data_IF_945872796049
#
_entry.id   IF_945872796049
#
_cell.length_a   1.000
_cell.length_b   1.000
_cell.length_c   1.000
_cell.angle_alpha   90.00
_cell.angle_beta   90.00
_cell.angle_gamma   90.00
#
_symmetry.space_group_name_H-M   'P 1'
#
loop_
_entity.id
_entity.type
_entity.pdbx_description
1 polymer ?
#
# COMPACT_ATOMS: atom_id res chain seq x y z
N UNK A 1 15.06 14.43 -15.85
CA UNK A 1 14.33 15.69 -14.78
C UNK A 1 13.10 15.10 -14.16
N UNK A 2 13.28 14.61 -13.02
CA UNK A 2 12.27 13.59 -12.34
C UNK A 2 12.22 14.68 -11.24
N UNK A 3 10.78 14.46 -10.69
CA UNK A 3 9.58 14.84 -9.57
C UNK A 3 9.66 13.83 -8.91
N UNK A 4 9.83 13.75 -7.40
CA UNK A 4 10.19 12.38 -6.64
C UNK A 4 8.87 12.59 -6.07
N UNK A 5 7.53 11.57 -5.62
CA UNK A 5 6.30 11.74 -5.02
C UNK A 5 6.53 10.61 -4.05
N UNK A 6 7.12 10.83 -2.32
CA UNK A 6 6.94 10.05 -1.94
C UNK A 6 5.35 9.79 -0.98
N UNK A 7 4.97 8.75 -0.76
CA UNK A 7 3.61 8.85 0.07
C UNK A 7 3.97 7.79 1.32
N UNK A 8 3.69 7.97 2.29
CA UNK A 8 4.20 7.34 3.54
C UNK A 8 3.14 6.94 4.23
N UNK A 9 2.29 5.97 4.79
CA UNK A 9 1.29 5.36 5.77
C UNK A 9 1.80 4.06 6.34
N UNK A 10 0.49 4.12 7.30
CA UNK A 10 1.01 2.41 8.51
C UNK A 10 -0.53 1.68 8.80
N UNK A 11 -0.33 1.21 8.49
CA UNK A 11 -1.08 -0.07 8.96
C UNK A 11 -0.88 -0.96 10.27
N UNK A 12 -2.09 -1.26 11.44
CA UNK A 12 -1.59 -1.89 12.61
C UNK A 12 -2.25 -3.70 11.55
N UNK A 13 -1.72 -4.77 12.47
CA UNK A 13 -1.69 -5.55 12.05
C UNK A 13 -1.78 -6.72 13.49
N UNK A 14 -2.50 -7.23 13.19
CA UNK A 14 -2.47 -8.07 15.11
C UNK A 14 -1.79 -9.73 14.65
N UNK A 15 -0.73 -10.05 15.66
CA UNK A 15 0.08 -10.87 15.71
C UNK A 15 -0.66 -12.49 16.54
N UNK A 16 -0.09 -13.21 15.43
CA UNK A 16 -0.79 -14.59 15.55
C UNK A 16 -0.25 -15.19 17.09
N UNK A 17 1.17 -14.89 17.48
CA UNK A 17 1.87 -15.27 18.45
C UNK A 17 1.22 -14.79 20.23
N UNK A 18 0.30 -15.53 19.92
CA UNK A 18 0.09 -15.13 21.39
C UNK A 18 0.50 -16.30 22.70
N UNK A 19 1.49 -15.20 23.45
CA UNK A 19 1.65 -15.82 24.33
C UNK A 19 0.67 -16.50 25.37
N UNK A 20 0.27 -17.59 25.86
CA UNK A 20 -0.70 -18.05 27.04
C UNK A 20 -0.51 -17.10 27.71
N UNK A 21 -1.52 -16.22 28.54
CA UNK A 21 -1.42 -15.63 29.76
C UNK A 21 -1.20 -14.20 30.05
N UNK A 22 -0.63 -12.97 29.17
CA UNK A 22 -0.28 -12.11 28.97
C UNK A 22 -1.89 -11.30 28.55
N UNK A 23 -2.62 -10.49 29.05
CA UNK A 23 -3.64 -9.55 29.17
C UNK A 23 -3.01 -8.59 28.07
N UNK A 24 -3.11 -7.98 26.76
CA UNK A 24 -2.24 -7.48 25.69
C UNK A 24 -1.21 -7.67 25.39
N UNK A 25 -0.11 -8.67 24.35
CA UNK A 25 0.68 -7.98 23.49
C UNK A 25 0.24 -6.87 22.24
N UNK A 26 0.62 -5.83 22.59
CA UNK A 26 -0.57 -5.28 21.44
C UNK A 26 -0.64 -5.04 20.02
N UNK A 27 -1.32 -4.61 19.19
CA UNK A 27 -1.27 -4.19 17.58
C UNK A 27 -0.20 -4.16 17.32
N UNK A 28 0.86 -4.71 15.82
CA UNK A 28 1.98 -4.52 15.74
C UNK A 28 1.61 -3.04 14.25
N UNK A 29 2.56 -2.46 14.34
CA UNK A 29 2.15 -1.46 13.24
C UNK A 29 3.37 -2.04 12.22
N UNK A 30 2.76 -1.95 10.89
CA UNK A 30 3.80 -2.34 9.35
C UNK A 30 3.38 -0.81 8.85
N UNK A 31 4.96 -0.35 8.40
CA UNK A 31 5.18 0.63 7.74
C UNK A 31 4.99 0.24 6.07
N UNK A 32 4.58 1.26 5.09
CA UNK A 32 4.42 0.93 3.83
C UNK A 32 5.12 2.20 3.46
N UNK A 33 5.83 2.53 2.51
CA UNK A 33 6.23 3.90 1.49
C UNK A 33 6.34 3.60 0.63
N UNK A 34 5.57 4.29 -0.63
CA UNK A 34 5.92 4.23 -1.55
C UNK A 34 6.12 5.55 -2.48
N UNK A 35 7.20 4.95 -3.48
CA UNK A 35 7.82 6.57 -4.32
C UNK A 35 7.80 6.14 -5.62
N UNK A 36 7.40 7.68 -6.59
CA UNK A 36 7.26 7.01 -8.13
C UNK A 36 7.34 8.50 -8.37
N UNK A 37 8.15 8.71 -9.89
CA UNK A 37 8.24 9.55 -10.60
C UNK A 37 7.17 10.50 -11.23
N UNK A 38 5.99 9.65 -11.42
CA UNK A 38 5.08 10.60 -12.31
C UNK A 38 3.58 9.88 -12.69
N UNK A 39 2.92 9.88 -13.62
CA UNK A 39 2.29 9.01 -13.79
C UNK A 39 2.02 9.15 -15.52
N UNK A 40 1.75 7.81 -15.98
CA UNK A 40 1.65 7.38 -17.20
C UNK A 40 0.87 6.66 -17.89
N UNK A 41 -0.16 6.89 -19.36
CA UNK A 41 -1.44 6.10 -18.94
C UNK A 41 -1.26 4.89 -19.32
N UNK A 42 -2.14 4.00 -18.94
CA UNK A 42 -2.10 2.51 -18.76
C UNK A 42 -1.93 2.07 -19.81
N UNK A 43 -2.72 2.41 -20.71
CA UNK A 43 -2.40 1.96 -22.54
C UNK A 43 -2.66 3.27 -23.59
N UNK A 44 -2.35 2.98 -24.62
CA UNK A 44 -2.39 4.50 -25.64
C UNK A 44 -4.04 4.61 -26.00
N UNK A 45 -4.55 5.54 -25.40
CA UNK A 45 -6.36 6.05 -26.02
C UNK A 45 -6.67 5.61 -24.18
N UNK A 46 -6.36 5.24 -23.08
CA UNK A 46 -7.13 5.08 -22.13
C UNK A 46 -6.95 6.40 -21.49
N UNK A 47 -7.77 6.77 -20.46
CA UNK A 47 -8.75 7.68 -19.52
C UNK A 47 -7.48 7.35 -18.17
N UNK A 48 -7.33 6.41 -17.80
CA UNK A 48 -6.58 5.34 -16.65
C UNK A 48 -5.03 5.67 -16.72
N UNK A 49 -4.65 6.17 -15.68
CA UNK A 49 -3.12 5.94 -15.32
C UNK A 49 -2.59 5.33 -14.38
N UNK A 50 -1.08 4.76 -14.65
CA UNK A 50 -0.70 4.06 -13.31
C UNK A 50 0.86 4.99 -13.24
N UNK A 51 0.89 4.63 -11.89
CA UNK A 51 2.28 4.94 -11.89
C UNK A 51 3.40 4.84 -12.14
N UNK A 52 4.31 6.19 -12.39
CA UNK A 52 5.83 5.54 -13.48
C UNK A 52 7.00 5.06 -12.66
N UNK A 53 7.68 4.34 -12.31
CA UNK A 53 8.93 3.88 -11.93
C UNK A 53 8.65 3.28 -10.32
N UNK A 54 7.13 2.95 -9.98
CA UNK A 54 6.93 2.77 -8.81
C UNK A 54 7.78 1.89 -7.86
N UNK A 55 7.71 2.38 -7.27
CA UNK A 55 9.26 1.71 -5.76
C UNK A 55 8.07 1.61 -4.39
N UNK A 56 8.00 0.61 -3.74
CA UNK A 56 7.46 0.19 -2.33
C UNK A 56 8.42 -0.27 -1.54
N UNK A 57 8.15 -0.12 -0.14
CA UNK A 57 9.01 -0.26 0.94
C UNK A 57 8.32 -0.30 1.59
N UNK A 58 7.99 -2.10 2.33
CA UNK A 58 7.01 -2.30 3.45
C UNK A 58 7.63 -3.15 4.59
N UNK A 59 7.33 -3.01 5.97
CA UNK A 59 7.99 -3.86 7.39
C UNK A 59 7.90 -3.10 8.62
N UNK A 60 8.45 -4.01 9.09
CA UNK A 60 8.08 -3.67 10.72
C UNK A 60 9.46 -3.18 10.75
N UNK A 61 9.24 -1.99 11.35
CA UNK A 61 10.41 -1.19 11.47
C UNK A 61 10.54 0.12 12.61
N UNK A 62 11.28 0.48 12.99
CA UNK A 62 11.34 1.84 14.07
C UNK A 62 11.27 2.66 13.43
N UNK A 63 10.36 4.00 13.10
CA UNK A 63 10.39 5.05 12.05
C UNK A 63 12.05 5.14 11.98
N UNK A 64 12.67 5.53 12.53
CA UNK A 64 14.50 5.44 11.85
C UNK A 64 14.70 4.81 10.52
N UNK A 65 14.72 3.45 11.12
CA UNK A 65 14.68 1.99 10.20
C UNK A 65 14.26 2.63 9.15
N UNK A 66 13.16 2.19 9.57
CA UNK A 66 12.27 2.24 8.10
C UNK A 66 12.66 3.35 7.08
N UNK A 67 12.69 4.86 7.24
CA UNK A 67 13.37 6.05 6.88
C UNK A 67 14.29 5.85 6.00
N UNK A 68 15.78 5.31 6.76
CA UNK A 68 16.88 4.88 6.49
C UNK A 68 16.74 3.93 5.14
N UNK A 69 15.72 2.83 5.28
CA UNK A 69 15.05 1.57 4.31
C UNK A 69 14.82 2.61 3.05
N UNK A 70 14.00 3.19 3.47
CA UNK A 70 13.04 4.02 2.22
C UNK A 70 14.08 5.22 1.09
N UNK A 71 14.71 5.61 1.75
CA UNK A 71 15.87 6.40 1.56
C UNK A 71 17.31 5.86 0.81
N UNK A 72 17.41 4.66 1.50
CA UNK A 72 18.75 3.91 0.45
C UNK A 72 17.84 3.02 -0.67
N UNK A 73 16.66 2.38 -0.33
CA UNK A 73 15.69 1.91 -1.68
C UNK A 73 15.44 2.79 -2.46
N UNK A 74 15.39 4.59 -2.73
CA UNK A 74 14.96 5.48 -3.44
C UNK A 74 16.46 5.60 -3.94
N UNK A 75 17.73 5.84 -3.30
CA UNK A 75 19.04 5.97 -3.98
C UNK A 75 19.44 4.80 -4.96
N UNK A 76 18.98 3.49 -4.32
CA UNK A 76 19.44 2.12 -5.24
C UNK A 76 18.99 2.81 -7.10
N UNK A 77 17.62 3.23 -6.70
CA UNK A 77 16.23 3.26 -7.95
C UNK A 77 16.57 4.40 -8.84
N UNK A 78 17.02 5.52 -8.13
CA UNK A 78 16.62 6.93 -8.61
C UNK A 78 18.38 7.78 -8.78
N UNK A 79 18.62 8.54 -9.51
CA UNK A 79 19.80 9.27 -9.33
C UNK A 79 18.80 10.58 -8.39
N UNK A 80 19.57 9.84 -7.42
CA UNK A 80 19.07 11.58 -6.15
C UNK A 80 19.62 12.61 -6.15
N UNK A 81 20.61 12.69 -6.95
CA UNK A 81 21.62 14.12 -7.62
C UNK A 81 20.60 14.87 -8.55
N UNK A 82 19.73 14.36 -8.98
CA UNK A 82 19.09 14.98 -10.15
C UNK A 82 17.69 15.42 -9.45
N UNK A 83 17.48 14.98 -8.37
CA UNK A 83 16.20 14.96 -7.82
C UNK A 83 15.98 16.60 -7.46
N UNK A 84 15.30 17.55 -8.25
CA UNK A 84 15.31 18.92 -8.09
C UNK A 84 13.63 19.30 -7.13
N UNK A 85 12.92 18.59 -6.95
CA UNK A 85 11.55 18.30 -6.25
C UNK A 85 11.74 17.19 -5.59
N UNK A 86 11.16 17.12 -4.58
CA UNK A 86 10.57 15.99 -3.45
C UNK A 86 9.50 16.58 -2.61
N UNK A 87 8.02 15.95 -3.22
CA UNK A 87 6.83 16.07 -2.43
C UNK A 87 6.64 14.82 -1.38
N UNK A 88 6.81 15.28 -0.31
CA UNK A 88 6.28 14.47 0.65
C UNK A 88 4.43 14.26 1.27
N UNK A 89 4.51 13.07 1.01
CA UNK A 89 3.14 13.17 1.32
C UNK A 89 2.51 12.09 2.63
N UNK A 90 1.81 12.62 3.48
CA UNK A 90 1.58 11.86 4.29
C UNK A 90 0.30 12.56 5.76
N UNK A 91 0.52 11.26 6.57
CA UNK A 91 -0.62 12.07 7.82
C UNK A 91 -0.19 12.95 8.45
N UNK A 92 0.50 13.36 8.49
CA UNK A 92 1.65 14.50 9.49
C UNK A 92 2.59 13.74 10.27
N UNK A 93 3.15 12.68 10.39
CA UNK A 93 3.80 11.81 11.70
C UNK A 93 5.57 12.81 11.54
N UNK A 94 5.97 12.94 12.84
CA UNK A 94 7.19 13.51 12.55
C UNK A 94 7.66 13.33 11.87
N UNK A 95 8.18 11.70 12.34
CA UNK A 95 9.32 11.04 10.63
C UNK A 95 9.44 11.51 9.48
N UNK A 96 8.07 11.56 8.84
CA UNK A 96 7.35 11.73 7.81
C UNK A 96 8.60 13.72 7.21
N UNK A 97 8.39 14.41 8.19
CA UNK A 97 8.73 15.69 8.39
C UNK A 97 10.32 15.84 8.64
N UNK A 98 10.46 14.58 9.07
CA UNK A 98 12.19 14.98 9.16
C UNK A 98 13.26 15.96 8.04
N UNK A 99 12.65 15.22 7.16
CA UNK A 99 13.27 16.01 6.11
C UNK A 99 13.01 17.33 5.33
N UNK A 100 11.91 18.16 5.59
CA UNK A 100 11.80 19.14 5.54
C UNK A 100 12.76 20.24 5.80
N UNK A 101 13.11 21.44 5.22
CA UNK A 101 13.81 22.39 5.32
C UNK A 101 15.10 21.57 4.32
N UNK A 102 15.25 20.82 3.42
CA UNK A 102 16.55 20.88 3.01
C UNK A 102 15.54 20.86 1.53
N UNK A 103 16.15 22.00 0.93
CA UNK A 103 15.71 22.66 -0.70
C UNK A 103 15.09 21.66 -1.61
N UNK A 104 14.15 22.31 -2.15
CA UNK A 104 13.30 21.49 -3.03
C UNK A 104 12.29 20.11 -2.28
N UNK A 105 12.43 20.55 -1.17
CA UNK A 105 11.50 19.39 -0.35
C UNK A 105 10.56 19.59 0.60
N UNK A 106 9.20 19.36 -0.38
CA UNK A 106 7.73 20.18 0.30
C UNK A 106 6.63 18.63 0.67
N UNK A 107 5.79 19.72 2.10
CA UNK A 107 5.15 18.60 2.11
C UNK A 107 4.18 18.64 1.95
N UNK A 108 2.95 17.56 2.16
CA UNK A 108 1.76 17.53 1.52
C UNK A 108 0.77 16.42 2.28
N UNK A 109 -0.04 17.09 3.51
CA UNK A 109 -0.89 16.19 4.05
C UNK A 109 -1.88 15.31 3.11
N UNK A 110 -1.91 14.20 3.58
CA UNK A 110 -2.83 13.47 2.45
C UNK A 110 -4.07 13.30 2.33
N UNK A 111 -5.00 13.44 1.75
CA UNK A 111 -6.14 14.04 1.58
C UNK A 111 -7.13 13.15 2.45
N UNK A 112 -7.23 11.80 2.51
CA UNK A 112 -7.34 11.10 3.32
C UNK A 112 -7.60 10.83 4.64
N UNK A 113 -6.59 11.08 4.93
CA UNK A 113 -5.70 11.53 6.33
C UNK A 113 -6.58 13.04 7.17
N UNK A 114 -6.45 14.07 6.07
CA UNK A 114 -7.20 15.29 6.43
C UNK A 114 -9.00 14.74 6.37
N UNK A 115 -9.76 13.87 5.78
CA UNK A 115 -10.86 13.82 5.97
C UNK A 115 -11.31 12.94 7.29
N UNK A 116 -10.13 11.92 7.55
CA UNK A 116 -10.70 11.38 8.44
C UNK A 116 -10.42 12.18 9.80
N UNK A 117 -9.32 12.99 9.79
CA UNK A 117 -8.70 13.82 10.95
C UNK A 117 -10.55 14.94 11.19
N UNK A 118 -11.16 15.48 10.68
CA UNK A 118 -12.34 16.07 10.46
C UNK A 118 -13.58 15.17 10.87
N UNK A 119 -13.50 14.23 10.09
CA UNK A 119 -14.74 12.92 10.20
C UNK A 119 -14.54 12.35 11.92
N UNK A 120 -13.23 12.30 12.46
CA UNK A 120 -13.13 12.09 13.67
C UNK A 120 -13.48 13.04 15.17
N UNK A 121 -13.09 13.97 14.49
CA UNK A 121 -13.30 15.45 15.39
C UNK A 121 -14.70 16.44 15.65
N UNK A 122 -15.35 16.51 14.10
CA UNK A 122 -16.60 17.29 13.96
C UNK A 122 -17.73 16.44 13.84
N UNK A 123 -18.93 16.27 15.01
CA UNK A 123 -19.92 15.50 15.09
C UNK A 123 -21.02 15.62 14.38
N UNK A 124 -21.01 17.33 13.72
CA UNK A 124 -22.31 17.36 12.84
C UNK A 124 -21.69 17.24 11.31
N UNK A 125 -22.46 16.42 10.43
CA UNK A 125 -21.78 15.99 9.19
C UNK A 125 -21.99 17.29 8.70
N UNK A 126 -23.09 18.29 8.18
CA UNK A 126 -22.81 19.50 7.48
C UNK A 126 -21.72 20.02 7.69
N UNK A 127 -21.20 20.13 8.64
CA UNK A 127 -19.92 21.18 9.16
C UNK A 127 -18.80 20.24 8.80
N UNK A 128 -18.92 19.25 9.19
CA UNK A 128 -17.44 18.18 8.58
C UNK A 128 -17.72 18.01 7.43
N UNK A 129 -18.67 18.50 6.05
CA UNK A 129 -18.10 18.07 4.86
C UNK A 129 -18.31 19.49 4.52
N UNK A 130 -18.39 20.73 4.80
CA UNK A 130 -17.99 21.59 4.57
C UNK A 130 -16.54 21.78 4.69
N UNK A 131 -16.28 21.59 5.90
CA UNK A 131 -14.57 21.69 6.39
C UNK A 131 -14.01 20.94 5.59
N UNK A 132 -14.52 19.85 5.04
CA UNK A 132 -13.26 18.67 4.29
C UNK A 132 -13.32 19.38 2.90
N UNK A 133 -14.68 20.71 2.21
CA UNK A 133 -14.77 20.61 1.15
C UNK A 133 -13.66 21.88 0.93
N UNK A 134 -13.57 22.92 1.84
CA UNK A 134 -12.44 23.78 2.44
C UNK A 134 -11.18 23.43 2.39
N UNK A 135 -10.44 22.37 3.04
CA UNK A 135 -9.42 21.31 2.93
C UNK A 135 -9.01 20.85 1.47
N UNK A 136 -9.86 20.48 0.51
CA UNK A 136 -9.61 19.99 -0.82
C UNK A 136 -9.60 21.18 -1.95
N UNK A 137 -9.93 21.86 -1.70
CA UNK A 137 -9.93 23.43 -2.49
C UNK A 137 -8.34 24.20 -2.05
N UNK A 138 -8.21 23.72 -0.38
CA UNK A 138 -6.70 24.73 0.02
C UNK A 138 -7.11 25.55 0.52
N UNK A 139 -7.86 25.63 0.99
CA UNK A 139 -8.46 26.38 1.96
C UNK A 139 -7.89 26.57 3.60
N UNK A 140 -6.59 26.66 3.51
CA UNK A 140 -6.00 26.71 5.11
C UNK A 140 -7.19 27.62 6.17
N UNK A 141 -6.82 28.59 5.94
CA UNK A 141 -7.00 29.75 6.61
C UNK A 141 -8.90 29.70 7.03
N UNK A 142 -9.54 29.52 5.78
CA UNK A 142 -10.54 29.99 6.09
C UNK A 142 -11.22 28.38 7.25
N UNK A 143 -10.57 27.16 6.54
CA UNK A 143 -10.87 26.04 7.71
C UNK A 143 -10.26 26.22 8.93
N UNK A 144 -9.36 27.04 9.62
CA UNK A 144 -8.85 26.96 10.38
C UNK A 144 -9.73 27.83 11.62
N UNK A 145 -10.19 29.07 10.69
CA UNK A 145 -11.12 30.12 11.33
C UNK A 145 -12.41 29.60 11.43
N UNK A 146 -12.98 28.75 10.47
CA UNK A 146 -14.24 28.08 10.58
C UNK A 146 -14.30 26.64 11.47
N UNK A 147 -13.34 26.23 12.27
CA UNK A 147 -12.70 25.43 13.51
C UNK A 147 -13.03 26.09 14.54
N UNK A 148 -12.57 27.63 14.63
CA UNK A 148 -12.60 28.62 15.51
C UNK A 148 -14.11 28.49 15.80
N UNK A 149 -14.75 29.34 15.07
CA UNK A 149 -15.81 29.25 15.17
C UNK A 149 -16.79 28.61 15.70
N UNK A 150 -16.65 27.07 15.23
CA UNK A 150 -17.18 25.62 15.85
C UNK A 150 -17.05 25.55 17.38
N UNK A 151 -15.80 25.87 17.66
CA UNK A 151 -15.38 25.73 19.26
C UNK A 151 -16.24 27.26 20.05
N UNK A 152 -16.50 27.82 19.55
CA UNK A 152 -16.94 29.47 20.40
C UNK A 152 -18.43 29.29 19.96
N UNK A 153 -19.14 28.40 19.61
CA UNK A 153 -20.62 27.79 19.58
C UNK A 153 -20.87 26.48 20.26
N UNK A 154 -19.78 25.74 20.82
CA UNK A 154 -20.10 24.54 21.62
C UNK A 154 -19.65 25.24 23.21
N UNK A 155 -20.52 26.35 23.45
CA UNK A 155 -21.07 26.83 25.37
C UNK A 155 -20.59 25.64 26.29
N UNK A 156 -21.24 24.50 26.29
CA UNK A 156 -21.67 23.94 27.53
C UNK A 156 -21.07 22.39 27.11
N UNK A 157 -20.31 21.83 25.82
CA UNK A 157 -19.85 20.81 25.85
C UNK A 157 -18.28 20.73 25.60
N UNK A 158 -17.62 20.54 26.65
CA UNK A 158 -16.50 20.09 27.02
C UNK A 158 -15.33 19.01 26.32
N UNK A 159 -16.38 18.21 26.31
CA UNK A 159 -15.89 17.23 24.91
C UNK A 159 -16.06 17.27 23.64
N UNK A 160 -16.95 17.98 23.26
CA UNK A 160 -16.56 18.23 21.86
C UNK A 160 -16.03 19.46 21.68
N UNK A 161 -15.38 20.31 22.54
CA UNK A 161 -14.24 21.57 22.98
C UNK A 161 -13.15 21.12 22.16
N UNK A 162 -12.54 19.92 22.97
CA UNK A 162 -11.59 19.32 22.78
C UNK A 162 -11.29 18.12 21.75
N UNK A 163 -12.46 17.91 21.36
CA UNK A 163 -11.44 17.32 19.99
C UNK A 163 -11.71 18.29 18.62
N UNK A 164 -12.26 19.14 18.78
CA UNK A 164 -11.72 20.11 17.93
C UNK A 164 -10.96 21.14 17.93
N UNK A 165 -10.39 21.25 19.05
CA UNK A 165 -9.04 21.74 19.72
C UNK A 165 -7.81 20.77 19.31
N UNK A 166 -8.04 19.40 19.64
CA UNK A 166 -7.68 18.59 18.53
C UNK A 166 -6.84 18.66 16.97
N UNK A 167 -8.67 18.78 16.22
CA UNK A 167 -8.13 19.24 15.00
C UNK A 167 -7.69 20.50 14.59
N UNK A 168 -7.92 21.41 15.36
CA UNK A 168 -7.28 22.46 15.33
C UNK A 168 -6.05 22.10 15.25
N UNK A 169 -5.03 22.03 16.06
CA UNK A 169 -4.00 22.15 16.04
C UNK A 169 -3.14 20.85 15.47
N UNK A 170 -4.05 19.96 14.85
CA UNK A 170 -3.42 18.92 14.20
C UNK A 170 -3.46 19.83 12.50
N UNK A 171 -4.55 20.70 11.97
CA UNK A 171 -4.30 21.30 11.26
C UNK A 171 -3.28 22.70 11.25
N UNK A 172 -3.03 23.20 12.07
CA UNK A 172 -2.24 24.19 12.35
C UNK A 172 -0.83 23.50 12.65
N UNK A 173 -0.51 22.43 12.46
CA UNK A 173 1.08 22.06 12.65
C UNK A 173 1.34 21.05 11.46
N UNK A 174 0.03 21.03 10.22
CA UNK A 174 0.48 20.38 9.14
C UNK A 174 0.10 21.79 8.28
N UNK A 175 -0.20 23.13 8.87
CA UNK A 175 -1.00 24.02 7.30
C UNK A 175 -0.77 24.23 6.48
N UNK A 176 0.88 24.10 6.19
CA UNK A 176 1.86 24.34 4.66
C UNK A 176 1.33 22.91 4.24
N UNK A 177 0.96 21.95 4.57
CA UNK A 177 0.45 20.79 4.01
C UNK A 177 -0.56 20.49 3.03
N UNK A 178 -1.74 21.45 3.57
CA UNK A 178 -3.16 21.52 3.37
C UNK A 178 -3.23 21.64 1.71
N UNK A 179 -2.43 23.18 1.33
CA UNK A 179 -3.26 23.13 0.04
C UNK A 179 -2.07 22.53 -0.85
N UNK A 180 -2.56 22.09 -1.94
CA UNK A 180 -2.30 20.93 -2.78
C UNK A 180 -0.94 21.32 -3.26
N UNK A 181 0.44 20.71 -3.42
CA UNK A 181 1.83 21.00 -4.18
C UNK A 181 1.46 21.98 -5.36
N UNK A 182 0.43 21.28 -6.11
CA UNK A 182 -0.10 21.74 -7.63
C UNK A 182 -0.28 23.38 -7.63
N UNK A 183 -0.75 23.69 -6.51
CA UNK A 183 -1.72 25.17 -6.51
C UNK A 183 -0.53 25.77 -5.77
N UNK A 184 0.76 25.80 -4.98
CA UNK A 184 1.70 26.36 -4.56
C UNK A 184 2.27 27.03 -5.25
N UNK A 185 2.26 28.60 -5.30
CA UNK A 185 3.19 29.34 -5.97
C UNK A 185 4.67 29.13 -5.95
N UNK A 186 5.08 28.88 -4.82
CA UNK A 186 6.63 28.49 -4.20
C UNK A 186 7.15 27.35 -4.67
N UNK A 187 6.47 26.48 -5.37
CA UNK A 187 6.61 25.55 -6.24
C UNK A 187 7.28 25.77 -7.69
N UNK A 188 8.25 25.65 -7.87
CA UNK A 188 8.86 25.22 -9.41
C UNK A 188 8.62 23.92 -9.91
N UNK A 189 7.47 23.76 -10.22
CA UNK A 189 7.08 22.48 -11.11
C UNK A 189 7.89 22.03 -12.49
N UNK A 190 9.35 21.41 -12.57
CA UNK A 190 9.98 21.26 -13.79
C UNK A 190 8.64 20.60 -14.82
N UNK A 191 9.12 20.69 -16.09
CA UNK A 191 8.25 20.17 -16.87
C UNK A 191 8.38 18.88 -17.46
N UNK A 192 7.50 17.98 -17.32
CA UNK A 192 7.84 16.22 -17.19
C UNK A 192 7.77 16.11 -18.44
N UNK A 193 9.29 14.98 -18.39
CA UNK A 193 9.21 14.06 -19.73
C UNK A 193 8.04 14.15 -20.71
N UNK A 194 8.39 13.64 -21.89
CA UNK A 194 7.81 13.41 -22.77
C UNK A 194 6.75 11.66 -22.20
N UNK A 195 5.47 11.52 -22.29
CA UNK A 195 4.60 10.22 -21.94
C UNK A 195 4.43 10.70 -20.57
N UNK A 196 5.33 11.59 -19.14
CA UNK A 196 4.70 11.59 -18.67
C UNK A 196 4.17 12.30 -17.87
N UNK A 197 3.47 12.69 -16.63
CA UNK A 197 2.40 13.77 -16.23
C UNK A 197 2.60 14.14 -14.80
N UNK A 198 2.34 14.99 -13.90
CA UNK A 198 2.31 14.89 -12.87
C UNK A 198 1.01 15.39 -12.30
N UNK A 199 0.95 14.84 -11.85
CA UNK A 199 -0.70 14.66 -11.40
C UNK A 199 -1.34 14.49 -9.59
N UNK A 200 -2.28 14.50 -8.76
CA UNK A 200 -2.63 14.58 -7.89
C UNK A 200 -1.54 13.05 -6.93
N UNK A 201 -1.46 12.96 -5.95
CA UNK A 201 -0.53 12.16 -5.27
C UNK A 201 -1.23 10.94 -4.92
N UNK A 202 -2.65 10.86 -5.09
CA UNK A 202 -3.36 9.88 -4.74
C UNK A 202 -3.91 9.98 -2.88
N UNK A 203 -4.21 8.67 -2.61
CA UNK A 203 -4.45 8.81 -1.28
C UNK A 203 -3.28 7.62 -0.50
N UNK A 204 -3.06 7.51 0.68
CA UNK A 204 -2.28 5.63 0.92
C UNK A 204 -2.99 4.84 1.39
N UNK A 205 -4.32 5.27 1.60
CA UNK A 205 -4.99 4.32 2.36
C UNK A 205 -5.58 3.16 0.80
N UNK A 206 -5.53 3.51 -0.75
CA UNK A 206 -5.42 3.23 -1.49
C UNK A 206 -4.24 1.93 -1.88
N UNK A 207 -2.66 2.68 -1.77
CA UNK A 207 -1.33 1.76 -1.81
C UNK A 207 -1.69 0.78 -0.34
N UNK A 208 -2.33 1.48 0.48
CA UNK A 208 -2.33 0.41 2.02
C UNK A 208 -3.02 -0.78 1.25
N UNK A 209 -4.14 -0.48 0.85
CA UNK A 209 -4.96 -1.85 0.71
C UNK A 209 -4.68 -2.65 -0.30
N UNK A 210 -4.15 -2.02 -1.81
CA UNK A 210 -3.71 -2.82 -2.76
C UNK A 210 -2.57 -3.73 -2.48
N UNK A 211 -1.46 -3.14 -2.06
CA UNK A 211 -0.09 -3.97 -1.17
C UNK A 211 -0.03 -4.30 -0.42
N UNK A 212 -0.93 -4.36 0.66
CA UNK A 212 -0.68 -5.22 2.00
C UNK A 212 -2.38 -5.87 2.15
N UNK A 213 -3.21 -5.17 2.57
CA UNK A 213 -4.55 -5.09 3.55
C UNK A 213 -5.23 -6.15 2.43
N UNK A 214 -5.35 -6.21 1.19
CA UNK A 214 -5.88 -7.02 0.51
C UNK A 214 -5.79 -8.02 0.37
N UNK A 215 -3.84 -8.99 0.99
CA UNK A 215 -3.61 -9.86 0.98
C UNK A 215 -3.81 -10.82 2.42
N UNK A 216 -3.15 -9.72 3.25
CA UNK A 216 -3.19 -9.67 4.84
C UNK A 216 -4.11 -9.84 5.85
N UNK A 217 -5.24 -9.07 5.56
CA UNK A 217 -6.37 -9.05 5.91
C UNK A 217 -7.46 -10.13 5.29
N UNK A 218 -7.45 -10.71 4.02
CA UNK A 218 -8.02 -11.60 3.70
C UNK A 218 -8.16 -12.84 4.52
N UNK A 219 -9.80 -13.15 4.86
CA UNK A 219 -9.70 -14.89 5.64
C UNK A 219 -9.75 -14.58 6.64
N UNK A 220 -9.77 -13.61 7.55
CA UNK A 220 -9.13 -13.43 8.93
C UNK A 220 -8.60 -14.04 9.72
N UNK A 221 -7.24 -13.78 8.88
CA UNK A 221 -5.82 -14.70 9.20
C UNK A 221 -4.90 -13.90 10.13
N UNK A 222 -4.04 -14.31 10.66
CA UNK A 222 -3.07 -13.91 11.48
C UNK A 222 -1.87 -14.68 11.65
N UNK A 223 -0.85 -13.64 11.47
CA UNK A 223 0.56 -13.78 11.22
C UNK A 223 1.46 -13.88 12.43
N UNK A 224 2.69 -14.16 12.26
CA UNK A 224 3.83 -14.55 13.01
C UNK A 224 4.23 -13.03 12.85
N UNK A 225 5.05 -12.28 13.67
CA UNK A 225 5.51 -11.00 13.42
C UNK A 225 6.29 -11.36 12.24
N UNK A 226 7.69 -12.29 12.40
CA UNK A 226 7.92 -12.37 11.26
C UNK A 226 7.34 -12.96 10.25
N UNK A 227 6.44 -13.75 10.15
CA UNK A 227 5.75 -13.68 8.82
C UNK A 227 5.38 -12.50 8.20
N UNK A 228 4.48 -12.14 9.51
CA UNK A 228 3.65 -11.01 8.65
C UNK A 228 4.92 -9.53 7.99
N UNK A 229 6.25 -9.51 8.80
CA UNK A 229 7.00 -8.92 8.39
C UNK A 229 8.04 -9.24 6.54
N UNK A 230 8.15 -10.68 6.61
CA UNK A 230 8.59 -11.33 5.52
C UNK A 230 7.26 -11.31 4.31
N UNK A 231 6.45 -11.23 4.32
CA UNK A 231 4.91 -11.37 3.58
C UNK A 231 4.98 -10.06 3.29
N UNK A 232 4.91 -8.79 3.48
CA UNK A 232 5.24 -7.54 3.66
C UNK A 232 6.23 -7.19 2.58
N UNK A 233 7.57 -7.63 3.06
CA UNK A 233 8.87 -7.26 2.02
C UNK A 233 8.21 -7.82 0.49
N UNK A 234 7.75 -9.31 1.00
CA UNK A 234 7.05 -9.74 -0.98
C UNK A 234 6.71 -9.18 -1.13
N UNK A 235 5.13 -8.88 -0.32
CA UNK A 235 4.27 -8.08 -1.46
C UNK A 235 5.15 -6.52 -2.06
N UNK A 236 5.91 -5.99 -1.14
CA UNK A 236 6.88 -4.89 -1.85
C UNK A 236 7.66 -5.16 -3.11
N UNK A 237 8.14 -6.20 -2.72
CA UNK A 237 9.00 -6.54 -4.10
C UNK A 237 8.32 -6.76 -5.14
N UNK A 238 6.76 -7.65 -5.04
CA UNK A 238 5.91 -8.25 -6.01
C UNK A 238 5.39 -6.37 -6.83
N UNK A 239 5.37 -5.62 -5.82
CA UNK A 239 4.91 -3.94 -6.30
C UNK A 239 5.64 -3.87 -6.73
N UNK A 240 7.03 -3.89 -7.17
CA UNK A 240 8.47 -3.26 -7.54
C UNK A 240 8.83 -4.31 -8.91
N UNK A 241 7.84 -5.02 -9.58
CA UNK A 241 8.24 -6.00 -10.34
C UNK A 241 9.27 -6.80 -10.71
N UNK A 242 9.88 -6.86 -8.63
CA UNK A 242 11.21 -7.53 -8.87
C UNK A 242 11.35 -8.79 -7.96
N UNK A 243 10.03 -9.48 -7.74
CA UNK A 243 9.79 -10.56 -6.82
C UNK A 243 11.05 -11.85 -7.79
N UNK A 244 10.24 -11.48 -9.31
CA UNK A 244 10.66 -12.84 -9.59
C UNK A 244 12.15 -13.40 -9.69
N UNK A 245 13.19 -11.91 -10.41
CA UNK A 245 14.57 -11.76 -10.23
C UNK A 245 14.99 -12.17 -8.87
N UNK A 246 14.79 -11.74 -8.05
CA UNK A 246 15.14 -12.03 -6.59
C UNK A 246 14.69 -13.34 -6.54
N UNK A 247 13.77 -14.32 -6.58
CA UNK A 247 13.41 -15.16 -6.62
C UNK A 247 14.72 -15.96 -7.53
N UNK A 248 14.80 -15.93 -8.55
CA UNK A 248 15.65 -16.58 -9.55
C UNK A 248 16.81 -16.07 -8.99
N UNK A 249 17.36 -15.34 -8.90
CA UNK A 249 18.80 -15.20 -7.95
C UNK A 249 19.04 -15.76 -6.74
N UNK A 250 18.15 -16.35 -5.24
CA UNK A 250 18.04 -17.16 -4.38
C UNK A 250 17.84 -18.96 -5.15
N UNK A 251 17.59 -18.82 -5.91
CA UNK A 251 17.27 -20.34 -6.61
C UNK A 251 18.53 -20.44 -7.46
N UNK A 252 19.16 -20.19 -8.34
CA UNK A 252 20.06 -20.23 -8.70
C UNK A 252 21.35 -20.07 -8.10
N UNK A 253 21.36 -19.47 -6.78
CA UNK A 253 22.62 -19.36 -5.87
C UNK A 253 22.26 -20.48 -5.02
N UNK A 254 21.63 -21.37 -3.95
CA UNK A 254 21.06 -22.23 -3.39
C UNK A 254 20.76 -23.73 -4.14
N UNK A 255 20.25 -23.58 -5.19
CA UNK A 255 19.64 -25.04 -6.05
C UNK A 255 20.77 -25.14 -6.93
N UNK A 256 21.47 -26.61 -6.61
CA UNK A 256 22.40 -26.92 -7.89
C UNK A 256 21.64 -27.45 -8.79
N UNK A 257 21.61 -27.23 -10.55
CA UNK A 257 21.33 -27.58 -11.40
C UNK A 257 20.47 -29.53 -10.86
N UNK A 258 21.38 -30.22 -10.74
CA UNK A 258 21.09 -31.58 -10.18
C UNK A 258 19.73 -31.26 -9.79
N UNK A 259 19.27 -30.96 -8.55
CA UNK A 259 18.06 -30.77 -7.16
C UNK A 259 16.86 -29.79 -8.55
N UNK A 260 17.28 -28.98 -9.14
CA UNK A 260 16.33 -28.25 -10.02
C UNK A 260 15.69 -29.49 -11.23
N UNK A 261 16.32 -30.32 -11.34
CA UNK A 261 15.96 -31.46 -12.87
C UNK A 261 15.36 -32.07 -11.73
N UNK A 262 15.72 -32.91 -10.44
CA UNK A 262 15.21 -33.85 -9.39
C UNK A 262 13.53 -33.05 -9.40
N UNK A 263 13.49 -32.12 -9.10
CA UNK A 263 12.21 -31.01 -8.62
C UNK A 263 11.03 -31.33 -9.81
N UNK A 264 11.86 -30.75 -11.00
CA UNK A 264 11.40 -31.42 -12.25
C UNK A 264 10.94 -32.38 -12.56
N UNK A 265 11.24 -33.44 -12.73
CA UNK A 265 10.90 -34.73 -12.33
C UNK A 265 10.14 -35.38 -11.45
N UNK A 266 9.95 -34.79 -10.29
CA UNK A 266 9.06 -35.20 -9.46
C UNK A 266 7.91 -34.56 -9.73
N UNK A 267 7.69 -32.76 -10.31
CA UNK A 267 6.30 -32.61 -10.48
C UNK A 267 6.02 -33.70 -11.84
N UNK A 268 6.84 -34.08 -12.73
CA UNK A 268 6.28 -34.72 -13.99
C UNK A 268 6.23 -35.80 -13.00
N UNK A 269 4.66 -36.15 -12.39
CA UNK A 269 4.23 -37.71 -12.06
C UNK A 269 4.00 -38.42 -13.27
N UNK A 270 4.59 -39.20 -13.62
CA UNK A 270 4.67 -40.27 -14.29
C UNK A 270 3.03 -40.69 -14.17
N UNK A 271 2.54 -41.29 -15.30
CA UNK A 271 0.86 -41.43 -15.32
C UNK A 271 0.59 -43.05 -14.47
N UNK A 272 1.88 -43.53 -14.10
CA UNK A 272 1.44 -44.78 -12.56
C UNK A 272 1.59 -43.97 -11.52
N UNK A 273 2.48 -43.06 -11.30
CA UNK A 273 2.31 -42.44 -9.93
C UNK A 273 0.89 -41.98 -9.64
N UNK A 274 -0.12 -41.68 -10.78
CA UNK A 274 -1.53 -40.80 -10.33
C UNK A 274 -2.21 -41.34 -9.14
N UNK A 275 -2.00 -43.23 -9.30
CA UNK A 275 -2.85 -44.11 -8.68
C UNK A 275 -2.37 -44.50 -7.27
N UNK A 276 -1.28 -44.10 -6.51
CA UNK A 276 -0.60 -44.47 -4.93
C UNK A 276 -1.05 -43.77 -4.25
N UNK A 277 -1.92 -44.08 -3.53
CA UNK A 277 -2.56 -44.09 -2.18
C UNK A 277 -1.57 -42.97 -1.10
N UNK A 278 -1.87 -41.91 -1.08
CA UNK A 278 -0.70 -40.99 -0.51
C UNK A 278 -1.46 -41.53 1.47
N UNK A 279 -0.25 -41.60 2.01
CA UNK A 279 -0.51 -42.02 3.39
C UNK A 279 -1.08 -40.70 4.34
N UNK A 280 -2.22 -41.22 4.98
CA UNK A 280 -2.85 -40.11 5.67
C UNK A 280 -2.21 -39.33 6.46
N UNK A 281 -1.92 -38.01 6.15
CA UNK A 281 -1.38 -36.82 6.70
C UNK A 281 -2.24 -36.59 8.41
N UNK A 282 -2.23 -36.20 9.66
CA UNK A 282 -2.89 -36.09 10.42
C UNK A 282 -3.57 -34.36 10.11
N UNK A 283 -3.46 -33.38 9.13
CA UNK A 283 -3.19 -32.19 9.15
C UNK A 283 -4.98 -32.70 7.92
N UNK A 284 -5.80 -31.38 8.24
CA UNK A 284 -6.70 -31.05 7.71
C UNK A 284 -7.19 -31.59 6.03
N UNK A 285 -8.14 -32.55 6.04
CA UNK A 285 -8.39 -32.94 4.42
C UNK A 285 -8.54 -31.62 3.80
N UNK A 286 -7.83 -31.70 3.14
CA UNK A 286 -7.65 -31.00 1.52
C UNK A 286 -8.68 -31.76 0.62
N UNK A 287 -10.54 -31.23 0.59
CA UNK A 287 -11.03 -31.66 -0.30
C UNK A 287 -10.24 -31.57 -1.50
N UNK A 288 -9.81 -32.18 -2.36
CA UNK A 288 -9.64 -32.06 -3.48
C UNK A 288 -10.55 -32.22 -4.57
N UNK A 289 -11.15 -31.23 -5.98
CA UNK A 289 -12.69 -31.37 -6.49
C UNK A 289 -11.70 -32.33 -7.40
N UNK A 290 -12.49 -33.16 -7.97
CA UNK A 290 -12.63 -32.94 -9.70
C UNK A 290 -12.34 -32.57 -10.63
N UNK A 291 -12.46 -32.63 -12.00
CA UNK A 291 -12.48 -31.93 -12.97
C UNK A 291 -13.53 -30.95 -13.18
N UNK A 292 -13.89 -29.94 -12.90
CA UNK A 292 -15.39 -29.32 -13.38
C UNK A 292 -16.36 -29.68 -14.18
N UNK A 293 -17.53 -29.96 -14.19
CA UNK A 293 -18.71 -30.83 -15.31
C UNK A 293 -17.84 -32.44 -15.12
N UNK A 294 -16.88 -32.98 -14.37
CA UNK A 294 -16.80 -34.41 -14.34
C UNK A 294 -17.96 -35.53 -13.80
N UNK A 295 -18.44 -36.52 -15.40
CA UNK A 295 -19.84 -37.17 -15.39
C UNK A 295 -20.24 -36.26 -15.59
N UNK A 296 -20.61 -35.39 -16.02
CA UNK A 296 -22.32 -34.67 -16.32
C UNK A 296 -21.90 -34.06 -17.89
N UNK A 297 -23.34 -34.18 -18.49
CA UNK A 297 -23.51 -33.84 -19.62
C UNK A 297 -22.62 -33.05 -20.36
N UNK A 298 -21.70 -33.21 -21.72
CA UNK A 298 -21.09 -32.00 -21.89
C UNK A 298 -21.83 -30.76 -23.25
N UNK A 299 -21.81 -29.70 -22.46
CA UNK A 299 -22.48 -28.78 -23.27
C UNK A 299 -21.30 -27.85 -23.80
N UNK A 300 -21.17 -27.54 -24.78
CA UNK A 300 -20.27 -26.34 -25.50
C UNK A 300 -19.87 -25.43 -24.38
N UNK A 301 -20.44 -24.54 -24.14
CA UNK A 301 -20.16 -23.95 -23.04
C UNK A 301 -19.39 -24.52 -21.95
N UNK A 302 -19.58 -25.97 -21.34
CA UNK A 302 -18.96 -26.89 -20.46
C UNK A 302 -17.36 -27.45 -21.10
N UNK A 303 -17.46 -27.36 -22.21
CA UNK A 303 -16.27 -27.98 -23.24
C UNK A 303 -15.27 -27.13 -22.44
N UNK A 304 -15.80 -25.46 -23.19
CA UNK A 304 -14.85 -24.22 -23.03
C UNK A 304 -14.27 -24.20 -21.32
N UNK A 305 -15.19 -24.40 -20.77
CA UNK A 305 -14.88 -24.38 -19.18
C UNK A 305 -13.69 -24.82 -18.82
N UNK A 306 -13.56 -26.57 -19.45
CA UNK A 306 -12.46 -27.22 -19.38
C UNK A 306 -11.38 -27.35 -20.07
N UNK A 307 -11.73 -27.03 -20.90
CA UNK A 307 -10.26 -26.14 -22.09
C UNK A 307 -9.63 -25.32 -21.39
N UNK A 308 -10.39 -24.34 -21.40
CA UNK A 308 -9.69 -22.95 -20.05
C UNK A 308 -8.50 -24.04 -18.69
N UNK A 309 -9.16 -24.79 -17.81
CA UNK A 309 -8.60 -25.48 -16.99
C UNK A 309 -7.26 -26.57 -17.36
N UNK A 310 -7.75 -27.08 -18.92
CA UNK A 310 -6.49 -28.39 -19.18
C UNK A 310 -5.19 -27.57 -19.33
N UNK A 311 -4.61 -26.39 -19.99
CA UNK A 311 -3.81 -25.90 -20.33
C UNK A 311 -3.04 -24.58 -19.45
N UNK A 312 -3.62 -24.38 -18.38
CA UNK A 312 -3.54 -23.25 -17.24
C UNK A 312 -2.94 -23.76 -15.87
N UNK A 313 -2.10 -23.32 -15.59
CA UNK A 313 -1.45 -23.85 -14.40
C UNK A 313 -2.24 -22.77 -13.44
N UNK A 314 -3.31 -23.47 -12.06
CA UNK A 314 -3.83 -22.60 -10.79
C UNK A 314 -3.84 -21.34 -11.15
N UNK A 315 -2.38 -21.03 -10.94
CA UNK A 315 -1.56 -19.78 -10.33
C UNK A 315 -1.95 -18.99 -11.92
N UNK A 316 -2.52 -19.32 -13.19
CA UNK A 316 -2.64 -18.38 -14.55
C UNK A 316 -4.04 -18.18 -14.30
N UNK A 317 -4.64 -18.82 -13.71
CA UNK A 317 -6.17 -18.30 -13.83
C UNK A 317 -6.40 -16.81 -13.03
N UNK A 318 -6.75 -15.57 -13.72
CA UNK A 318 -7.20 -14.45 -13.19
C UNK A 318 -8.53 -14.78 -13.26
N UNK A 319 -9.31 -14.82 -11.93
CA UNK A 319 -10.91 -14.87 -11.77
C UNK A 319 -10.87 -13.23 -11.40
N UNK A 320 -11.12 -12.97 -12.46
CA UNK A 320 -12.22 -11.30 -12.14
C UNK A 320 -12.50 -11.65 -11.37
#
# INVERSE_FOLDING_TARGET
MWNFLNSTCTIYILPSDRPKGKKSRGKKEIKLAVAYDGWVKRSPGSDEYITHNKIACAGFASSKEFKELVDATIAKEYNVDEIEIKIINGDGASWIKESLGEEGVYFQLDPFHKSQAVIKNVEDKKDAHKLIKMLDEGKAEESLEYITKLIIEQKDDEKQKEKLEKLYNYLVANKEGITPYQKREEIKIPEAPEGIEYKHLGTMENNIFDILANRMNAGKMSWTEKGANNLAKILALKTNGKLNSVVEAYFNVTISEEKLAEIKEEIKLSAADVNKKQKKAKAYHIQRGGMPFEGCAMTNSRKAIREILRYKCLSELKVI
#
